data_IF_223241275571
#
_entry.id   IF_223241275571
#
_cell.length_a   1.000
_cell.length_b   1.000
_cell.length_c   1.000
_cell.angle_alpha   90.00
_cell.angle_beta   90.00
_cell.angle_gamma   90.00
#
_symmetry.space_group_name_H-M   'P 1'
#
loop_
_entity.id
_entity.type
_entity.pdbx_description
1 polymer ?
#
# COMPACT_ATOMS: atom_id res chain seq x y z
N UNK A 1 -16.76 10.18 -4.22
CA UNK A 1 -16.45 9.04 -3.24
C UNK A 1 -14.86 8.96 -2.83
N UNK A 2 -13.71 8.94 -1.96
CA UNK A 2 -12.92 8.36 -2.07
C UNK A 2 -12.82 7.30 -1.84
N UNK A 3 -12.24 6.51 -2.42
CA UNK A 3 -11.64 4.78 -1.81
C UNK A 3 -10.25 4.96 -1.49
N UNK A 4 -9.33 4.17 0.04
CA UNK A 4 -8.41 3.84 -0.08
C UNK A 4 -7.99 2.56 0.77
N UNK A 5 -6.68 1.85 0.01
CA UNK A 5 -6.82 0.73 0.30
C UNK A 5 -5.26 0.37 1.03
N UNK A 6 -5.10 -0.27 2.26
CA UNK A 6 -4.21 0.06 3.15
C UNK A 6 -3.67 -1.97 3.27
N UNK A 7 -2.14 -1.41 3.53
CA UNK A 7 -1.27 -3.20 3.92
C UNK A 7 -0.99 -3.78 2.64
N UNK A 8 -0.49 -2.46 1.67
CA UNK A 8 0.24 -3.26 0.43
C UNK A 8 1.51 -3.34 0.94
N UNK A 9 2.10 -4.78 0.66
CA UNK A 9 3.73 -4.95 0.77
C UNK A 9 4.59 -5.14 -0.32
N UNK A 10 3.93 -5.01 -1.58
CA UNK A 10 4.42 -5.64 -2.85
C UNK A 10 3.92 -4.61 -4.17
N UNK A 11 4.76 -3.51 -4.52
CA UNK A 11 4.43 -2.76 -5.73
C UNK A 11 3.53 -2.88 -6.60
N UNK A 12 3.86 -4.40 -7.37
CA UNK A 12 3.38 -4.23 -8.32
C UNK A 12 1.68 -4.55 -7.67
N UNK A 13 1.21 -4.62 -6.94
CA UNK A 13 0.27 -5.32 -6.04
C UNK A 13 -0.77 -3.97 -5.76
N UNK A 14 -0.20 -2.60 -5.22
CA UNK A 14 -0.16 -1.14 -5.28
C UNK A 14 -0.62 -0.76 -6.85
N UNK A 15 0.11 -1.13 -7.59
CA UNK A 15 -0.11 -0.92 -9.26
C UNK A 15 -1.25 -1.19 -9.68
N UNK A 16 -1.28 -2.63 -9.65
CA UNK A 16 -2.87 -2.83 -10.06
C UNK A 16 -3.94 -2.51 -9.38
N UNK A 17 -3.47 -2.19 -8.20
CA UNK A 17 -5.16 -1.68 -7.15
C UNK A 17 -5.58 -0.39 -8.03
N UNK A 18 -4.20 0.57 -8.20
CA UNK A 18 -4.15 2.24 -8.79
C UNK A 18 -5.12 2.31 -9.88
N UNK A 19 -4.77 1.19 -10.70
CA UNK A 19 -5.24 0.94 -11.96
C UNK A 19 -6.96 0.66 -11.47
N UNK A 20 -7.40 0.24 -10.87
CA UNK A 20 -8.95 -0.28 -10.48
C UNK A 20 -9.28 1.02 -10.05
N UNK A 21 -8.27 2.36 -9.87
CA UNK A 21 -9.31 3.36 -9.54
C UNK A 21 -9.43 3.81 -8.27
N UNK A 22 -8.78 3.27 -7.06
CA UNK A 22 -8.51 3.99 -5.87
C UNK A 22 -7.69 4.93 -5.71
N UNK A 23 -8.18 5.61 -4.67
CA UNK A 23 -7.90 7.27 -4.47
C UNK A 23 -6.66 7.23 -3.49
N UNK A 24 -6.24 6.52 -3.05
CA UNK A 24 -5.11 6.00 -2.37
C UNK A 24 -4.51 4.15 -1.86
N UNK A 25 -3.23 4.69 -1.78
CA UNK A 25 -2.64 3.66 -1.00
C UNK A 25 -1.75 3.61 0.25
N UNK A 26 -2.18 2.67 0.88
CA UNK A 26 -1.89 2.57 2.71
C UNK A 26 -0.50 1.70 2.60
N UNK A 27 0.48 1.96 3.01
CA UNK A 27 1.53 1.84 3.03
C UNK A 27 2.03 1.56 4.67
N UNK A 28 2.59 0.50 5.37
CA UNK A 28 2.55 0.32 7.03
C UNK A 28 4.02 0.29 7.41
N UNK A 29 4.39 1.82 8.03
CA UNK A 29 5.80 1.37 8.39
C UNK A 29 6.40 1.01 9.72
N UNK A 30 5.33 0.41 10.22
CA UNK A 30 5.45 -0.17 12.03
C UNK A 30 6.35 -1.53 12.19
N UNK A 31 7.40 -1.42 12.58
CA UNK A 31 7.71 -2.62 12.41
C UNK A 31 7.39 -4.04 12.85
N UNK A 32 6.46 -3.78 13.71
CA UNK A 32 5.81 -5.18 14.29
C UNK A 32 4.58 -5.38 13.54
N UNK A 33 4.24 -4.82 12.90
CA UNK A 33 3.06 -4.97 11.50
C UNK A 33 3.44 -6.56 10.43
N UNK A 34 2.74 -7.18 10.80
CA UNK A 34 2.98 -8.40 9.44
C UNK A 34 3.19 -7.62 8.03
N UNK A 35 2.37 -6.70 8.13
CA UNK A 35 2.61 -5.90 6.36
C UNK A 35 3.63 -4.74 6.59
N UNK A 36 4.35 -4.54 7.19
CA UNK A 36 5.79 -3.40 7.53
C UNK A 36 5.93 -3.51 5.98
N UNK A 37 6.87 -2.55 5.73
CA UNK A 37 7.65 -2.25 4.65
C UNK A 37 8.46 -1.01 4.95
N UNK A 38 9.68 -1.18 4.57
CA UNK A 38 10.72 0.17 4.64
C UNK A 38 10.55 1.00 3.75
N UNK A 39 11.07 2.31 4.38
CA UNK A 39 10.33 3.77 3.63
C UNK A 39 11.26 3.66 2.50
N UNK A 40 12.41 2.56 2.89
CA UNK A 40 13.45 2.47 0.98
C UNK A 40 12.64 1.51 0.24
N UNK A 41 12.03 1.05 0.43
CA UNK A 41 11.06 0.01 -0.60
C UNK A 41 10.04 0.50 -1.16
N UNK A 42 8.87 1.60 -0.43
CA UNK A 42 7.83 2.17 -0.50
C UNK A 42 7.72 3.02 -2.23
#
# INVERSE_FOLDING_TARGET
MKIKICGFTNADNAREASLLGIDAIGLVFYDKSPRHVDVESA
#
